data_IF_609358701707
#
_entry.id   IF_609358701707
#
_cell.length_a   1.000
_cell.length_b   1.000
_cell.length_c   1.000
_cell.angle_alpha   90.00
_cell.angle_beta   90.00
_cell.angle_gamma   90.00
#
_symmetry.space_group_name_H-M   'P 1'
#
loop_
_entity.id
_entity.type
_entity.pdbx_description
1 polymer ?
#
# COMPACT_ATOMS: atom_id res chain seq x y z
N UNK A 1 5.39 18.19 3.79
CA UNK A 1 5.09 17.48 2.92
C UNK A 1 3.32 17.41 3.34
N UNK A 2 2.77 16.23 4.18
CA UNK A 2 1.53 16.06 4.18
C UNK A 2 0.55 17.26 5.00
N UNK A 3 1.04 18.42 6.14
CA UNK A 3 1.02 19.67 6.08
C UNK A 3 0.85 20.69 5.64
N UNK A 4 1.44 20.41 4.42
CA UNK A 4 1.36 21.71 3.50
C UNK A 4 0.11 21.63 2.41
N UNK A 5 0.57 20.69 1.88
CA UNK A 5 -1.08 20.16 1.44
C UNK A 5 -1.79 19.99 1.71
N UNK A 6 -2.44 20.28 3.39
CA UNK A 6 -3.26 20.50 3.73
C UNK A 6 -3.72 22.27 4.29
N UNK A 7 -3.03 22.73 3.76
CA UNK A 7 -2.96 24.09 3.90
C UNK A 7 -3.64 24.55 2.91
N UNK A 8 -3.47 23.78 1.47
CA UNK A 8 -3.80 24.28 0.02
C UNK A 8 -5.63 24.35 0.07
N UNK A 9 -5.92 24.81 -1.03
CA UNK A 9 -7.29 24.53 -0.98
C UNK A 9 -7.61 23.31 -1.51
N UNK A 10 -9.00 22.55 -1.79
CA UNK A 10 -9.08 21.08 -1.86
C UNK A 10 -8.65 20.95 -3.51
N UNK A 11 -8.76 21.60 -4.82
CA UNK A 11 -8.56 22.22 -6.05
C UNK A 11 -7.46 22.31 -6.41
N UNK A 12 -5.97 22.12 -5.29
CA UNK A 12 -4.70 22.46 -5.51
C UNK A 12 -3.65 21.57 -4.71
N UNK A 13 -4.74 20.70 -3.53
CA UNK A 13 -3.87 19.83 -2.58
C UNK A 13 -4.22 18.68 -3.54
N UNK A 14 -2.97 17.84 -3.16
CA UNK A 14 -2.40 16.12 -3.74
C UNK A 14 -3.57 15.60 -3.28
N UNK A 15 -4.32 14.44 -3.28
CA UNK A 15 -5.24 13.64 -2.79
C UNK A 15 -4.48 12.63 -1.77
N UNK A 16 -3.70 11.78 -2.60
CA UNK A 16 -3.01 10.82 -1.92
C UNK A 16 -1.51 10.99 -2.09
N UNK A 17 -0.62 10.91 -0.97
CA UNK A 17 0.53 10.58 -1.25
C UNK A 17 1.04 8.74 -1.13
N UNK A 18 2.07 8.06 -2.15
CA UNK A 18 2.59 6.91 -2.36
C UNK A 18 3.91 7.06 -1.26
N UNK A 19 3.83 6.13 -0.41
CA UNK A 19 5.11 6.10 0.41
C UNK A 19 5.68 4.68 -0.13
N UNK A 20 6.93 4.53 -0.50
CA UNK A 20 8.08 4.02 -0.79
C UNK A 20 9.66 3.28 -0.36
N UNK A 21 9.74 2.24 0.24
CA UNK A 21 11.19 2.52 0.61
C UNK A 21 11.74 2.27 -0.30
N UNK A 22 13.23 2.86 -0.21
CA UNK A 22 14.55 3.15 -0.67
C UNK A 22 15.01 1.71 -1.21
N UNK A 23 14.67 0.68 -1.06
CA UNK A 23 15.24 -0.95 -1.05
C UNK A 23 13.85 -1.51 -2.07
N UNK A 24 13.33 -0.31 -2.76
CA UNK A 24 12.15 -0.89 -3.83
C UNK A 24 12.53 -0.67 -5.48
N UNK A 25 12.15 -1.16 -6.37
CA UNK A 25 12.82 -0.97 -7.82
C UNK A 25 11.25 -0.70 -8.63
N UNK A 26 10.89 0.25 -9.45
CA UNK A 26 9.99 0.17 -9.90
C UNK A 26 10.44 -0.69 -11.26
N UNK A 27 9.43 -1.43 -11.22
CA UNK A 27 9.54 -2.79 -12.93
C UNK A 27 8.50 -2.30 -13.91
N UNK A 28 7.57 -1.48 -13.53
CA UNK A 28 6.72 -1.65 -14.91
C UNK A 28 5.92 0.27 -14.90
N UNK A 29 6.91 1.50 -15.35
CA UNK A 29 6.31 2.62 -15.25
C UNK A 29 5.58 3.15 -16.19
N UNK A 30 4.92 2.05 -17.04
CA UNK A 30 3.33 2.00 -17.46
C UNK A 30 1.96 1.98 -16.53
N UNK A 31 2.34 1.64 -15.37
CA UNK A 31 1.12 1.21 -14.53
C UNK A 31 0.91 2.26 -13.61
N UNK A 32 -0.38 3.21 -13.69
CA UNK A 32 -1.02 4.31 -12.92
C UNK A 32 -1.51 4.34 -11.82
N UNK A 33 -0.71 4.83 -10.77
CA UNK A 33 -0.69 4.44 -9.33
C UNK A 33 -2.02 4.80 -8.79
N UNK A 34 -2.95 5.15 -9.46
CA UNK A 34 -4.23 5.61 -9.24
C UNK A 34 -5.27 3.81 -9.64
N UNK A 35 -4.68 3.28 -10.28
CA UNK A 35 -5.52 1.96 -10.51
C UNK A 35 -5.40 1.40 -8.98
N UNK A 36 -4.70 1.71 -8.05
CA UNK A 36 -4.75 0.65 -7.04
C UNK A 36 -5.90 1.68 -5.78
N UNK A 37 -6.32 2.90 -6.26
CA UNK A 37 -6.79 3.75 -5.47
C UNK A 37 -8.18 3.42 -5.03
N UNK A 38 -9.14 3.82 -4.56
CA UNK A 38 -10.40 3.33 -4.10
C UNK A 38 -11.10 4.34 -5.40
N UNK A 39 -12.13 3.97 -6.12
CA UNK A 39 -13.17 5.05 -7.03
C UNK A 39 -13.45 5.98 -6.68
N UNK A 40 -13.72 7.06 -7.11
CA UNK A 40 -14.38 8.22 -6.83
C UNK A 40 -15.78 8.06 -7.07
N UNK A 41 -16.29 7.21 -7.84
CA UNK A 41 -17.72 7.03 -8.00
C UNK A 41 -18.14 6.06 -6.90
N UNK A 42 -17.38 5.93 -5.75
CA UNK A 42 -18.07 5.11 -5.08
C UNK A 42 -18.18 5.94 -3.77
N UNK A 43 -19.21 6.53 -3.24
CA UNK A 43 -19.35 7.45 -2.10
C UNK A 43 -19.06 6.47 -0.67
N UNK A 44 -19.20 4.87 -0.71
CA UNK A 44 -19.06 4.12 0.35
C UNK A 44 -17.70 3.57 0.87
N UNK A 45 -16.76 4.20 -0.19
CA UNK A 45 -15.31 4.40 -0.08
C UNK A 45 -14.88 5.43 0.15
N UNK A 46 -15.60 6.41 0.65
CA UNK A 46 -14.76 7.94 0.77
C UNK A 46 -14.04 8.16 1.61
N UNK A 47 -14.28 7.57 3.12
CA UNK A 47 -13.68 7.48 4.35
C UNK A 47 -12.08 6.29 4.07
N UNK A 48 -11.72 6.15 3.07
CA UNK A 48 -10.99 4.97 2.79
C UNK A 48 -9.80 6.08 3.27
N UNK A 49 -8.95 5.97 3.90
CA UNK A 49 -7.35 7.09 4.11
C UNK A 49 -6.17 5.99 3.99
N UNK A 50 -5.63 5.04 3.88
CA UNK A 50 -4.98 4.07 3.98
C UNK A 50 -4.84 2.62 3.46
N UNK A 51 -4.34 2.81 1.94
CA UNK A 51 -4.42 1.25 1.48
C UNK A 51 -2.79 0.76 2.14
N UNK A 52 -2.61 -0.26 2.66
CA UNK A 52 -1.38 -1.23 3.06
C UNK A 52 -1.58 -2.43 2.64
N UNK A 53 -0.16 -2.81 2.77
CA UNK A 53 -0.04 -4.99 2.46
C UNK A 53 0.23 -5.75 3.64
N UNK A 54 0.22 -6.64 3.16
CA UNK A 54 1.04 -7.88 4.31
C UNK A 54 1.94 -8.92 3.97
N UNK A 55 2.81 -9.30 5.18
CA UNK A 55 3.71 -10.08 4.55
C UNK A 55 3.52 -10.92 6.01
N UNK A 56 4.51 -12.14 5.75
CA UNK A 56 4.47 -13.11 7.01
C UNK A 56 5.05 -12.62 8.61
N UNK A 57 4.92 -11.33 8.13
CA UNK A 57 5.47 -10.56 9.98
C UNK A 57 4.12 -9.72 9.99
N UNK A 58 2.90 -9.76 9.08
CA UNK A 58 1.71 -9.04 9.18
C UNK A 58 1.67 -7.83 8.21
N UNK A 59 1.25 -6.24 9.64
CA UNK A 59 1.27 -5.11 8.22
C UNK A 59 3.17 -5.46 7.92
N UNK A 60 2.96 -4.60 6.56
CA UNK A 60 4.64 -3.78 5.83
C UNK A 60 3.96 -2.33 5.27
N UNK A 61 5.09 -1.45 5.96
CA UNK A 61 4.70 -0.29 6.20
C UNK A 61 5.91 -0.04 4.61
N UNK A 62 6.61 -0.95 4.14
CA UNK A 62 7.41 -0.40 3.20
C UNK A 62 6.62 0.62 1.84
N UNK A 63 5.69 -0.12 1.40
CA UNK A 63 4.69 0.73 0.33
C UNK A 63 3.66 0.53 0.78
N UNK A 64 3.18 1.71 0.84
CA UNK A 64 1.44 2.45 1.07
C UNK A 64 1.10 3.36 0.83
N UNK A 65 -0.16 3.64 0.32
CA UNK A 65 -0.97 4.89 0.41
C UNK A 65 -1.75 5.36 0.89
N UNK A 66 -1.16 7.03 1.66
CA UNK A 66 -2.15 7.52 2.65
C UNK A 66 -3.12 8.96 1.96
N UNK A 67 -4.31 8.92 2.01
CA UNK A 67 -4.74 9.75 1.68
C UNK A 67 -4.35 11.41 2.23
N UNK A 68 -4.48 12.69 1.59
CA UNK A 68 -4.35 13.77 2.51
C UNK A 68 -5.58 13.89 2.82
N UNK A 69 -5.70 14.02 4.58
CA UNK A 69 -6.54 13.94 5.15
C UNK A 69 -6.27 14.85 6.95
N UNK A 70 -7.12 15.18 7.44
CA UNK A 70 -6.75 15.50 8.99
C UNK A 70 -6.79 14.12 9.99
N UNK A 71 -7.61 13.10 9.52
CA UNK A 71 -7.29 11.86 10.06
C UNK A 71 -6.07 11.02 9.41
N UNK A 72 -5.00 11.15 8.73
CA UNK A 72 -3.95 10.89 7.92
C UNK A 72 -3.37 11.77 8.99
N UNK A 73 -2.83 13.14 9.17
CA UNK A 73 -2.21 13.60 10.53
C UNK A 73 -2.49 13.12 11.63
N UNK A 74 -3.54 12.30 12.25
CA UNK A 74 -3.99 11.88 13.46
C UNK A 74 -3.10 10.57 13.63
N UNK A 75 -3.62 9.91 12.86
CA UNK A 75 -3.02 8.72 12.21
C UNK A 75 -1.44 8.84 12.99
N UNK A 76 -0.61 9.26 11.85
CA UNK A 76 0.72 9.33 11.44
C UNK A 76 1.57 9.67 13.07
N UNK A 77 0.51 10.87 13.55
CA UNK A 77 0.85 11.81 15.22
C UNK A 77 1.06 10.39 15.95
N UNK A 78 -0.08 9.69 16.21
CA UNK A 78 -0.55 7.92 16.90
C UNK A 78 0.39 7.38 16.68
N UNK A 79 1.26 7.06 15.45
CA UNK A 79 1.84 6.15 15.14
C UNK A 79 3.42 6.64 15.89
N UNK A 80 3.65 7.79 15.28
CA UNK A 80 5.21 8.77 16.37
C UNK A 80 5.32 9.32 17.79
N UNK A 81 4.02 9.05 18.56
CA UNK A 81 3.18 9.24 19.95
C UNK A 81 3.42 8.04 20.14
N UNK A 82 3.40 6.49 19.46
CA UNK A 82 3.04 5.33 20.34
C UNK A 82 3.66 5.00 21.20
N UNK A 83 5.33 4.55 21.59
CA UNK A 83 6.38 4.61 22.68
C UNK A 83 5.76 5.49 23.81
N UNK A 84 5.40 6.80 23.91
CA UNK A 84 4.72 7.71 24.66
C UNK A 84 3.43 7.13 25.83
N UNK A 85 2.53 6.63 24.85
CA UNK A 85 1.62 6.17 25.47
C UNK A 85 1.29 4.74 25.83
N UNK A 86 2.51 4.08 25.25
CA UNK A 86 2.43 2.66 25.29
C UNK A 86 4.01 2.15 25.58
N UNK A 87 4.61 2.38 26.84
CA UNK A 87 5.84 2.33 26.88
C UNK A 87 6.69 0.85 27.08
N UNK A 88 5.73 0.07 27.60
CA UNK A 88 5.82 -1.21 27.92
C UNK A 88 5.62 -2.10 26.93
N UNK A 89 5.29 -1.63 25.93
CA UNK A 89 5.08 -3.22 24.49
C UNK A 89 6.41 -2.55 23.71
N UNK A 90 6.71 -3.85 23.12
CA UNK A 90 7.46 -4.75 22.70
C UNK A 90 7.20 -4.32 21.30
N UNK A 91 8.28 -3.89 20.44
CA UNK A 91 7.84 -3.57 18.78
C UNK A 91 9.17 -4.20 18.11
N UNK A 92 8.60 -5.00 17.45
CA UNK A 92 10.02 -5.63 16.77
C UNK A 92 10.21 -5.44 15.61
N UNK A 93 9.20 -4.60 15.12
CA UNK A 93 9.62 -3.22 13.92
C UNK A 93 9.09 -1.69 14.17
N UNK A 94 10.26 -0.98 14.23
CA UNK A 94 9.54 -0.03 15.40
C UNK A 94 8.62 1.07 14.81
N UNK A 95 8.22 1.41 13.61
CA UNK A 95 7.12 2.38 12.98
C UNK A 95 6.10 1.11 12.75
N UNK A 96 6.54 0.16 11.97
CA UNK A 96 5.43 -0.69 11.35
C UNK A 96 4.65 -1.18 12.05
N UNK A 97 5.36 -1.94 13.42
CA UNK A 97 4.60 -2.24 14.26
C UNK A 97 3.72 -1.32 15.71
N UNK A 98 3.88 -0.28 14.91
CA UNK A 98 3.01 0.72 15.83
C UNK A 98 2.03 1.22 15.17
N UNK A 99 2.43 1.32 13.54
CA UNK A 99 1.49 0.95 12.87
C UNK A 99 0.21 0.26 12.92
N UNK A 100 0.89 -0.95 12.81
CA UNK A 100 -0.01 -2.68 12.82
C UNK A 100 -0.90 -1.99 14.03
N UNK A 101 -0.49 -1.57 15.53
CA UNK A 101 -1.71 -1.41 16.77
C UNK A 101 -2.50 0.02 16.53
N UNK A 102 -1.84 0.81 16.20
CA UNK A 102 -2.47 1.78 15.74
C UNK A 102 -4.14 2.16 15.04
N UNK A 103 -3.83 0.68 14.19
CA UNK A 103 -4.70 0.40 13.22
C UNK A 103 -5.99 -0.71 13.85
N UNK A 104 -5.46 -1.03 15.22
CA UNK A 104 -6.33 -1.88 15.91
C UNK A 104 -7.34 -1.27 16.36
N UNK A 105 -7.27 0.07 16.72
CA UNK A 105 -7.96 1.14 17.90
C UNK A 105 -9.09 1.49 16.81
N UNK A 106 -9.97 1.82 17.57
CA UNK A 106 -11.28 1.99 17.15
C UNK A 106 -11.59 3.22 16.27
N UNK A 107 -10.76 4.25 16.71
CA UNK A 107 -10.26 5.11 16.04
C UNK A 107 -10.21 5.14 14.57
N UNK A 108 -9.43 4.37 14.28
CA UNK A 108 -8.51 4.37 13.14
C UNK A 108 -9.09 2.90 12.08
N UNK A 109 -9.53 1.65 12.99
CA UNK A 109 -9.80 0.39 12.29
C UNK A 109 -10.14 0.67 10.98
N UNK A 110 -11.41 1.30 10.77
CA UNK A 110 -12.48 1.45 9.83
C UNK A 110 -12.00 2.07 8.49
N UNK A 111 -10.75 2.48 8.20
CA UNK A 111 -10.46 3.77 7.55
C UNK A 111 -8.90 3.19 7.26
N UNK A 112 -8.74 2.32 7.01
CA UNK A 112 -7.69 1.21 6.73
C UNK A 112 -8.34 0.04 5.48
N UNK A 113 -7.84 0.14 4.26
CA UNK A 113 -7.87 -1.03 3.09
C UNK A 113 -6.72 -2.14 3.10
N UNK A 114 -6.73 -3.49 3.22
CA UNK A 114 -5.46 -3.81 3.10
C UNK A 114 -5.73 -4.55 1.74
N UNK A 115 -4.74 -4.13 1.41
CA UNK A 115 -4.77 -4.81 0.01
C UNK A 115 -3.70 -5.68 -0.39
N UNK A 116 -4.20 -6.20 -2.20
CA UNK A 116 -2.51 -7.65 -2.59
C UNK A 116 -1.43 -7.27 -2.35
N UNK A 117 -0.30 -7.85 -1.93
CA UNK A 117 1.03 -7.13 -1.69
C UNK A 117 1.75 -7.21 -3.13
N UNK A 118 1.34 -8.33 -4.19
CA UNK A 118 1.91 -8.47 -5.40
C UNK A 118 1.49 -6.77 -6.24
N UNK A 119 0.23 -5.98 -5.59
CA UNK A 119 -0.35 -5.10 -6.99
C UNK A 119 1.15 -3.59 -6.51
N UNK A 120 1.74 -3.10 -5.35
CA UNK A 120 2.41 -2.25 -5.22
C UNK A 120 3.05 -2.52 -4.11
N UNK A 121 3.41 -3.92 -3.49
CA UNK A 121 4.15 -4.33 -2.79
C UNK A 121 5.07 -5.43 -2.38
N UNK A 122 5.42 -6.07 -3.54
CA UNK A 122 5.34 -7.71 -3.80
C UNK A 122 6.55 -7.80 -3.97
N UNK A 123 7.20 -8.93 -2.99
CA UNK A 123 8.91 -9.58 -3.06
C UNK A 123 9.41 -9.96 -4.09
N UNK A 124 10.80 -10.05 -4.09
CA UNK A 124 11.32 -10.70 -4.61
C UNK A 124 11.17 -12.91 -4.56
N UNK A 125 10.78 -13.60 -5.66
CA UNK A 125 10.78 -14.89 -5.23
C UNK A 125 12.46 -15.16 -4.41
N UNK A 126 12.17 -15.25 -3.01
CA UNK A 126 13.38 -16.59 -2.26
C UNK A 126 13.61 -17.54 -2.15
N UNK A 127 12.11 -18.80 -2.75
CA UNK A 127 11.70 -19.58 -2.44
C UNK A 127 11.55 -20.83 -1.27
N UNK A 128 11.13 -19.44 -0.13
CA UNK A 128 10.64 -19.38 0.96
C UNK A 128 9.37 -19.44 1.80
N UNK A 129 9.38 -18.01 0.96
CA UNK A 129 7.84 -17.36 1.28
C UNK A 129 7.06 -17.49 0.26
N UNK A 130 5.58 -17.28 0.53
CA UNK A 130 4.33 -17.65 -0.13
C UNK A 130 4.71 -16.73 -1.67
N UNK A 131 4.21 -17.56 -2.52
CA UNK A 131 4.21 -17.02 -4.13
C UNK A 131 3.29 -15.51 -4.22
N UNK A 132 1.94 -16.05 -3.20
CA UNK A 132 1.10 -14.94 -3.04
C UNK A 132 1.33 -13.23 -2.50
N UNK A 133 2.53 -13.28 -2.29
CA UNK A 133 3.06 -11.92 -1.82
C UNK A 133 4.45 -11.63 -2.94
N UNK A 134 4.33 -12.27 -3.66
CA UNK A 134 5.75 -12.19 -4.43
C UNK A 134 5.07 -11.12 -5.41
N UNK A 135 6.38 -10.64 -6.10
CA UNK A 135 5.73 -10.01 -7.21
C UNK A 135 5.35 -10.42 -8.90
N UNK A 136 4.48 -10.46 -9.07
CA UNK A 136 3.89 -10.71 -10.37
C UNK A 136 4.52 -9.76 -11.39
N UNK A 137 4.14 -10.67 -12.43
CA UNK A 137 4.45 -10.46 -14.47
C UNK A 137 3.44 -8.64 -14.09
N UNK A 138 4.49 -8.21 -14.88
CA UNK A 138 3.95 -6.39 -14.89
C UNK A 138 3.27 -5.88 -13.65
N UNK A 139 3.77 -6.30 -12.44
CA UNK A 139 3.80 -5.55 -11.24
C UNK A 139 4.13 -4.29 -10.94
N UNK A 140 3.72 -3.46 -10.23
CA UNK A 140 4.49 -2.14 -10.34
C UNK A 140 6.15 -1.71 -9.91
N UNK A 141 6.24 -2.64 -8.60
CA UNK A 141 7.71 -2.72 -8.23
C UNK A 141 7.63 -4.06 -7.04
N UNK A 142 8.62 -3.81 -7.28
CA UNK A 142 9.72 -5.06 -6.71
C UNK A 142 10.09 -4.64 -5.45
N UNK A 143 10.07 -5.17 -3.64
CA UNK A 143 10.28 -4.85 -2.43
C UNK A 143 11.55 -5.36 -2.03
N UNK A 144 12.59 -5.09 -1.40
CA UNK A 144 14.09 -6.51 -1.22
C UNK A 144 14.00 -5.92 0.54
N UNK A 145 13.01 -6.11 1.51
CA UNK A 145 13.07 -6.28 2.93
C UNK A 145 14.06 -7.30 3.00
N UNK A 146 14.74 -6.72 4.35
CA UNK A 146 15.61 -7.95 5.25
C UNK A 146 16.78 -8.76 4.04
N UNK A 147 16.55 -8.40 2.80
CA UNK A 147 17.60 -9.27 2.06
C UNK A 147 19.04 -8.59 1.77
N UNK A 148 20.14 -9.49 2.20
CA UNK A 148 22.10 -9.05 2.73
C UNK A 148 22.70 -8.51 1.96
N UNK A 149 22.74 -9.02 0.14
CA UNK A 149 22.87 -8.03 -0.55
C UNK A 149 22.15 -7.28 -1.70
N UNK A 150 21.79 -6.11 -1.05
CA UNK A 150 20.86 -5.70 -1.48
C UNK A 150 21.17 -4.91 -3.19
N UNK A 151 22.35 -4.62 -3.01
CA UNK A 151 22.44 -3.90 -4.11
C UNK A 151 22.75 -4.95 -5.14
N UNK A 152 23.64 -6.12 -4.78
CA UNK A 152 23.26 -7.32 -6.10
C UNK A 152 21.93 -8.05 -6.91
N UNK A 153 21.17 -8.07 -5.10
CA UNK A 153 19.72 -8.21 -5.89
C UNK A 153 19.10 -7.53 -7.17
N UNK A 154 19.27 -5.57 -6.73
CA UNK A 154 18.64 -5.19 -7.64
C UNK A 154 19.56 -4.60 -8.43
N UNK A 155 20.59 -5.10 -9.04
CA UNK A 155 21.41 -5.56 -10.00
C UNK A 155 20.79 -6.46 -10.44
N UNK A 156 20.25 -7.63 -10.13
CA UNK A 156 19.98 -8.62 -11.02
C UNK A 156 19.12 -8.24 -11.75
N UNK A 157 17.69 -7.49 -10.91
CA UNK A 157 16.59 -7.24 -11.65
C UNK A 157 16.39 -6.18 -12.75
N UNK A 158 17.53 -5.64 -12.13
CA UNK A 158 17.89 -4.26 -13.00
C UNK A 158 18.14 -5.13 -14.76
N UNK A 159 19.37 -5.96 -14.53
CA UNK A 159 19.77 -6.42 -15.53
C UNK A 159 18.47 -7.91 -16.24
N UNK A 160 18.08 -8.07 -15.62
CA UNK A 160 16.42 -9.01 -16.00
C UNK A 160 15.45 -8.18 -16.73
N UNK A 161 15.36 -6.76 -16.48
CA UNK A 161 14.46 -5.64 -17.21
C UNK A 161 15.32 -5.28 -18.72
N UNK A 162 16.74 -4.91 -18.17
CA UNK A 162 17.46 -4.44 -19.75
C UNK A 162 17.36 -5.75 -20.87
N UNK A 163 17.65 -7.29 -20.13
CA UNK A 163 17.42 -8.19 -21.17
C UNK A 163 16.43 -8.44 -21.81
N UNK A 164 15.08 -8.41 -21.38
CA UNK A 164 13.77 -8.84 -21.45
C UNK A 164 12.90 -7.36 -21.15
N UNK A 165 12.80 -6.43 -21.46
CA UNK A 165 12.02 -5.37 -20.97
C UNK A 165 10.13 -5.82 -21.05
N UNK A 166 9.89 -6.44 -22.01
CA UNK A 166 8.39 -6.98 -22.05
C UNK A 166 8.13 -7.89 -20.46
N UNK A 167 9.38 -8.30 -19.86
CA UNK A 167 8.69 -9.19 -18.74
C UNK A 167 8.51 -8.39 -17.39
N UNK A 168 8.59 -6.76 -17.62
CA UNK A 168 9.08 -5.72 -16.62
C UNK A 168 7.84 -4.99 -16.64
N UNK A 169 8.21 -4.03 -18.14
CA UNK A 169 7.24 -3.09 -18.65
C UNK A 169 6.08 -3.77 -19.79
N UNK A 170 4.93 -3.88 -18.85
CA UNK A 170 4.16 -4.31 -19.89
C UNK A 170 2.78 -2.97 -19.89
N UNK A 171 1.81 -2.97 -20.87
CA UNK A 171 0.77 -1.49 -20.93
C UNK A 171 0.25 -2.45 -20.55
N UNK A 172 -0.54 -1.56 -19.56
CA UNK A 172 -1.58 -1.98 -18.69
C UNK A 172 -3.21 -2.42 -19.42
N UNK A 173 -3.27 -2.24 -20.36
CA UNK A 173 -4.51 -2.37 -21.16
C UNK A 173 -4.17 -4.15 -22.13
N UNK A 174 -2.75 -4.43 -21.95
CA UNK A 174 -2.48 -5.79 -22.29
C UNK A 174 -2.54 -7.04 -21.17
N UNK A 175 -3.20 -6.34 -20.06
CA UNK A 175 -3.12 -7.39 -18.53
C UNK A 175 -4.69 -6.84 -18.30
N UNK A 176 -6.05 -7.43 -18.81
CA UNK A 176 -7.29 -7.26 -18.91
C UNK A 176 -7.54 -7.95 -17.10
N UNK A 177 -6.92 -9.09 -16.79
CA UNK A 177 -7.34 -9.94 -15.55
C UNK A 177 -6.62 -9.21 -14.25
N UNK A 178 -5.62 -8.00 -14.43
CA UNK A 178 -5.11 -7.69 -13.62
C UNK A 178 -5.88 -6.27 -13.13
N UNK A 179 -7.12 -5.82 -14.39
CA UNK A 179 -7.75 -4.60 -14.36
C UNK A 179 -9.14 -5.39 -13.55
N UNK A 180 -9.41 -6.54 -13.87
CA UNK A 180 -10.49 -6.60 -13.74
C UNK A 180 -10.74 -7.64 -11.50
N UNK A 181 -9.21 -7.81 -11.73
CA UNK A 181 -9.17 -8.35 -10.26
C UNK A 181 -9.24 -7.22 -9.55
N UNK A 182 -9.10 -5.82 -9.54
CA UNK A 182 -8.59 -4.98 -9.15
C UNK A 182 -10.28 -4.32 -8.67
N UNK A 183 -10.90 -4.18 -9.97
CA UNK A 183 -12.27 -3.80 -10.25
C UNK A 183 -12.99 -4.36 -9.34
N UNK A 184 -13.18 -5.84 -9.13
CA UNK A 184 -13.73 -6.89 -8.30
C UNK A 184 -13.86 -6.49 -6.81
N UNK A 185 -12.25 -6.29 -6.27
CA UNK A 185 -11.48 -6.02 -5.12
C UNK A 185 -12.47 -4.71 -4.86
N UNK A 186 -12.42 -3.99 -5.15
CA UNK A 186 -13.25 -2.37 -4.90
C UNK A 186 -14.95 -2.87 -4.70
N UNK A 187 -15.60 -3.51 -5.63
CA UNK A 187 -16.78 -3.85 -5.55
C UNK A 187 -17.31 -4.65 -3.92
N UNK A 188 -15.77 -5.95 -4.25
CA UNK A 188 -16.18 -6.22 -2.77
C UNK A 188 -15.92 -5.96 -1.49
N UNK A 189 -15.46 -4.93 -1.45
CA UNK A 189 -14.96 -3.69 -0.33
C UNK A 189 -15.86 -2.81 -0.43
N UNK A 190 -16.66 -2.47 -1.47
CA UNK A 190 -17.87 -1.79 -1.69
C UNK A 190 -19.00 -2.30 -0.49
N UNK A 191 -19.26 -3.34 -1.27
CA UNK A 191 -20.43 -4.54 -0.49
C UNK A 191 -20.24 -4.45 1.07
N UNK A 192 -19.34 -5.08 1.48
CA UNK A 192 -18.84 -5.12 2.95
C UNK A 192 -18.95 -3.77 3.88
N UNK A 193 -18.53 -2.82 3.13
CA UNK A 193 -18.90 -1.54 3.68
C UNK A 193 -20.39 -1.28 3.65
N UNK A 194 -21.24 -1.35 2.55
CA UNK A 194 -22.98 -1.56 2.78
C UNK A 194 -23.66 -2.28 3.76
N UNK A 195 -23.18 -3.67 3.78
CA UNK A 195 -24.25 -4.09 4.51
C UNK A 195 -23.67 -3.87 5.92
N UNK A 196 -21.92 -3.53 5.94
CA UNK A 196 -21.99 -3.03 8.07
C UNK A 196 -22.14 -1.80 7.88
N UNK A 197 -23.01 -1.24 7.37
CA UNK A 197 -23.62 0.04 7.71
C UNK A 197 -25.55 0.06 8.01
N UNK A 198 -25.25 -0.37 9.29
CA UNK A 198 -27.24 -0.35 9.55
C UNK A 198 -27.82 1.05 9.73
N UNK A 199 -28.29 0.82 8.71
CA UNK A 199 -29.03 2.36 8.63
C UNK A 199 -29.78 2.63 10.35
N UNK A 200 -29.22 3.72 10.77
CA UNK A 200 -29.46 4.34 11.92
C UNK A 200 -30.97 4.53 11.52
N UNK A 201 -31.91 3.99 11.77
CA UNK A 201 -33.34 4.41 12.05
C UNK A 201 -33.50 5.18 13.36
#
# INVERSE_FOLDING_TARGET
>A
MALEQLALPDDERLQWLMWADADTLILNSLTPVELFLPPDSAPELADVHLLHTKDWNGLNNGVFFLRISAWSIDFLSAILAYRTFKPDMELAFTEQSAMANVLEMPEYKDKAVECPSPWFNGYQSDGEHDKEQQVREGGLLVHFPGVEDKPAAIGQWVDKCKNERSNCEKVFGDMPGYLEEIETFWEEVRSRRREGDPKVE
#
